data_IF_253698023037
#
_entry.id   IF_253698023037
#
_cell.length_a   1.000
_cell.length_b   1.000
_cell.length_c   1.000
_cell.angle_alpha   90.00
_cell.angle_beta   90.00
_cell.angle_gamma   90.00
#
_symmetry.space_group_name_H-M   'P 1'
#
loop_
_entity.id
_entity.type
_entity.pdbx_description
1 polymer ?
#
# COMPACT_ATOMS: atom_id res chain seq x y z
N UNK A 1 -13.67 5.27 11.99
CA UNK A 1 -12.49 5.85 13.05
C UNK A 1 -12.89 7.19 13.10
N UNK A 2 -13.55 7.84 14.56
CA UNK A 2 -13.11 9.09 14.23
C UNK A 2 -11.87 9.77 14.22
N UNK A 3 -11.54 11.28 13.61
CA UNK A 3 -10.39 11.13 13.22
C UNK A 3 -9.58 11.87 14.55
N UNK A 4 -9.97 12.05 15.95
CA UNK A 4 -9.24 12.23 17.15
C UNK A 4 -8.46 11.05 17.40
N UNK A 5 -8.88 9.88 17.17
CA UNK A 5 -8.08 8.98 17.34
C UNK A 5 -6.25 8.80 16.68
N UNK A 6 -6.90 9.31 15.43
CA UNK A 6 -5.57 9.55 14.82
C UNK A 6 -4.42 11.16 15.29
N UNK A 7 -4.79 11.89 15.39
CA UNK A 7 -4.38 13.03 16.32
C UNK A 7 -4.00 12.90 17.63
N UNK A 8 -4.43 12.37 18.35
CA UNK A 8 -4.16 11.31 19.67
C UNK A 8 -2.93 10.88 19.29
N UNK A 9 -2.58 9.66 18.51
CA UNK A 9 -2.01 9.29 18.01
C UNK A 9 -0.86 9.79 17.48
N UNK A 10 -0.73 10.83 16.60
CA UNK A 10 0.55 12.10 16.22
C UNK A 10 1.16 12.71 17.11
N UNK A 11 0.23 13.60 18.45
CA UNK A 11 0.76 13.32 19.72
C UNK A 11 1.90 12.23 20.25
N UNK A 12 1.38 11.67 20.82
CA UNK A 12 2.01 9.79 21.37
C UNK A 12 3.37 9.72 20.25
N UNK A 13 3.39 10.18 19.35
CA UNK A 13 4.52 10.05 18.29
C UNK A 13 5.07 11.16 18.20
N UNK A 14 5.03 12.09 19.20
CA UNK A 14 5.87 13.84 18.86
C UNK A 14 5.33 14.82 17.79
N UNK A 15 4.56 14.48 17.19
CA UNK A 15 4.09 15.48 15.98
C UNK A 15 3.11 16.41 16.67
N UNK A 16 2.91 17.44 16.11
CA UNK A 16 2.77 18.76 16.78
C UNK A 16 0.92 18.64 15.86
N UNK A 17 -0.05 18.57 16.89
CA UNK A 17 -1.41 17.85 16.62
C UNK A 17 -1.86 19.27 15.57
N UNK A 18 -1.66 20.54 16.06
CA UNK A 18 -2.27 21.31 14.69
C UNK A 18 -1.63 21.27 12.88
N UNK A 19 -0.75 21.04 13.27
CA UNK A 19 0.45 20.53 12.10
C UNK A 19 -0.61 19.42 11.25
N UNK A 20 -0.97 18.47 12.38
CA UNK A 20 -1.32 16.86 11.48
C UNK A 20 -2.36 17.36 11.68
N UNK A 21 -3.79 17.75 12.52
CA UNK A 21 -4.86 17.85 12.25
C UNK A 21 -5.05 18.99 10.18
N UNK A 22 -4.21 20.03 10.55
CA UNK A 22 -4.25 20.63 9.21
C UNK A 22 -3.98 19.69 7.85
N UNK A 23 -2.81 18.74 8.20
CA UNK A 23 -2.60 17.86 6.96
C UNK A 23 -3.77 16.88 6.70
N UNK A 24 -4.12 16.51 7.60
CA UNK A 24 -5.11 15.34 7.53
C UNK A 24 -6.51 15.94 7.39
N UNK A 25 -7.03 16.62 7.53
CA UNK A 25 -8.44 17.83 6.36
C UNK A 25 -7.58 18.71 5.36
N UNK A 26 -6.67 18.16 5.00
CA UNK A 26 -6.25 19.05 3.44
C UNK A 26 -6.94 18.68 2.11
N UNK A 27 -7.76 17.52 2.02
CA UNK A 27 -7.71 16.59 0.82
C UNK A 27 -6.30 16.56 0.26
N UNK A 28 -5.30 17.35 0.82
CA UNK A 28 -4.06 16.82 -0.08
C UNK A 28 -3.56 15.46 -0.93
N UNK A 29 -4.10 14.33 0.01
CA UNK A 29 -4.03 13.25 -0.34
C UNK A 29 -5.25 12.27 -1.12
N UNK A 30 -6.47 13.45 -1.37
CA UNK A 30 -7.25 12.71 -1.58
C UNK A 30 -7.37 11.75 -3.02
N UNK A 31 -7.07 12.24 -3.96
CA UNK A 31 -7.25 11.47 -5.10
C UNK A 31 -6.02 10.65 -5.36
N UNK A 32 -5.15 10.47 -4.50
CA UNK A 32 -4.28 9.19 -3.98
C UNK A 32 -4.95 8.13 -3.41
N UNK A 33 -5.49 8.43 -2.42
CA UNK A 33 -6.30 7.43 -1.40
C UNK A 33 -7.35 6.93 -2.31
N UNK A 34 -8.05 7.44 -2.96
CA UNK A 34 -9.39 7.17 -3.93
C UNK A 34 -8.78 6.22 -5.27
N UNK A 35 -7.32 6.39 -5.71
CA UNK A 35 -6.95 5.59 -6.79
C UNK A 35 -6.07 4.45 -6.16
N UNK A 36 -5.84 4.17 -5.00
CA UNK A 36 -5.75 3.33 -4.39
C UNK A 36 -6.14 2.17 -4.49
N UNK A 37 -7.89 2.56 -3.39
CA UNK A 37 -9.01 2.08 -3.16
C UNK A 37 -9.22 1.26 -4.62
N UNK A 38 -9.74 1.92 -5.53
CA UNK A 38 -10.04 1.60 -7.02
C UNK A 38 -9.25 0.40 -7.57
N UNK A 39 -7.72 0.71 -7.24
CA UNK A 39 -7.01 -0.41 -7.70
C UNK A 39 -6.94 -1.63 -6.84
N UNK A 40 -7.33 -1.99 -5.72
CA UNK A 40 -7.17 -2.49 -4.69
C UNK A 40 -8.83 -3.44 -5.15
N UNK A 41 -9.94 -2.70 -5.67
CA UNK A 41 -11.07 -3.40 -6.19
C UNK A 41 -10.85 -3.75 -7.36
N UNK A 42 -10.18 -3.47 -8.30
CA UNK A 42 -9.93 -3.60 -9.57
C UNK A 42 -9.05 -5.18 -9.55
N UNK A 43 -8.32 -5.46 -9.16
CA UNK A 43 -7.06 -6.28 -8.34
C UNK A 43 -7.97 -7.53 -7.42
N UNK A 44 -9.08 -7.13 -6.86
CA UNK A 44 -9.98 -7.94 -5.93
C UNK A 44 -9.04 -8.63 -5.10
N UNK A 45 -8.35 -7.09 -4.59
CA UNK A 45 -7.64 -7.54 -2.93
C UNK A 45 -8.55 -7.66 -2.07
N UNK A 46 -8.56 -8.65 -1.47
CA UNK A 46 -10.00 -8.72 0.01
C UNK A 46 -9.31 -9.24 1.38
N UNK A 47 -7.90 -8.98 1.71
CA UNK A 47 -7.50 -9.26 2.75
C UNK A 47 -5.53 -8.31 2.28
N UNK A 48 -5.24 -7.91 4.07
CA UNK A 48 -3.79 -8.17 3.80
C UNK A 48 -3.05 -8.97 4.84
N UNK A 49 -1.74 -9.33 4.48
CA UNK A 49 -0.99 -8.94 3.38
C UNK A 49 -1.42 -9.66 1.66
N UNK A 50 -1.56 -8.91 0.68
CA UNK A 50 -1.22 -9.66 -0.70
C UNK A 50 -0.29 -8.61 -0.97
N UNK A 51 0.55 -8.88 -2.18
CA UNK A 51 1.41 -8.96 -2.81
C UNK A 51 1.10 -9.26 -4.27
N UNK A 52 0.93 -7.95 -4.92
CA UNK A 52 1.19 -8.14 -6.97
C UNK A 52 2.51 -7.54 -7.18
N UNK A 53 2.94 -8.50 -8.40
CA UNK A 53 4.08 -8.30 -9.07
C UNK A 53 3.42 -7.97 -10.59
N UNK A 54 4.29 -7.03 -10.68
CA UNK A 54 4.05 -6.71 -12.56
C UNK A 54 5.11 -6.74 -12.84
N UNK A 55 5.73 -7.68 -14.23
CA UNK A 55 6.65 -7.67 -14.83
C UNK A 55 6.43 -8.64 -16.30
N UNK A 56 7.71 -8.18 -17.33
CA UNK A 56 7.10 -8.91 -18.46
C UNK A 56 5.57 -8.55 -19.36
N UNK A 57 5.04 -7.28 -18.64
CA UNK A 57 3.43 -7.27 -19.45
C UNK A 57 2.44 -8.05 -18.51
N UNK A 58 3.12 -9.07 -17.63
CA UNK A 58 2.15 -10.00 -17.00
C UNK A 58 2.17 -9.52 -15.25
N UNK A 59 0.79 -9.99 -14.72
CA UNK A 59 0.67 -9.32 -13.12
C UNK A 59 0.58 -11.35 -12.46
N UNK A 60 1.13 -10.80 -11.53
CA UNK A 60 1.23 -12.12 -10.70
C UNK A 60 0.66 -11.33 -9.02
N UNK A 61 -0.49 -12.64 -8.53
CA UNK A 61 -0.29 -12.82 -7.23
C UNK A 61 0.53 -13.50 -6.65
N UNK A 62 0.92 -12.99 -5.36
CA UNK A 62 1.71 -14.02 -4.60
C UNK A 62 1.08 -14.82 -3.28
N UNK A 63 1.70 -15.88 -3.04
CA UNK A 63 1.13 -17.07 -1.87
C UNK A 63 2.10 -16.60 -0.57
N UNK A 64 3.23 -16.08 -0.91
CA UNK A 64 4.13 -15.39 -0.08
C UNK A 64 5.06 -14.37 -0.17
N UNK A 65 5.53 -13.45 0.76
CA UNK A 65 5.43 -12.30 1.19
C UNK A 65 7.24 -11.59 1.66
N UNK A 66 7.64 -12.98 1.79
CA UNK A 66 9.13 -12.29 2.45
C UNK A 66 9.62 -12.27 0.83
N UNK A 67 11.04 -11.92 1.23
CA UNK A 67 11.83 -11.49 0.61
C UNK A 67 12.36 -11.99 -0.79
N UNK A 68 12.55 -13.56 -0.21
CA UNK A 68 12.83 -14.30 -1.17
C UNK A 68 12.32 -14.62 -2.04
N UNK A 69 10.91 -15.10 -1.54
CA UNK A 69 9.86 -15.39 -2.58
C UNK A 69 9.10 -14.10 -3.39
N UNK A 70 9.29 -13.21 -3.55
CA UNK A 70 9.33 -11.87 -3.66
C UNK A 70 10.16 -11.86 -5.06
N UNK A 71 11.61 -11.83 -4.44
CA UNK A 71 12.90 -12.25 -5.79
C UNK A 71 12.87 -13.36 -6.48
N UNK A 72 12.82 -14.71 -6.16
CA UNK A 72 12.50 -15.55 -7.19
C UNK A 72 11.26 -15.34 -8.32
N UNK A 73 10.32 -14.47 -7.73
CA UNK A 73 8.91 -14.35 -8.93
C UNK A 73 8.93 -13.61 -9.91
N UNK A 74 10.09 -12.43 -9.46
CA UNK A 74 10.15 -11.36 -9.88
C UNK A 74 11.78 -12.00 -11.08
N UNK A 75 12.40 -12.91 -11.24
CA UNK A 75 12.85 -13.84 -11.75
C UNK A 75 12.70 -14.77 -12.60
N UNK A 76 12.16 -15.27 -12.12
CA UNK A 76 11.00 -15.98 -12.95
C UNK A 76 10.16 -14.87 -14.18
N UNK A 77 9.57 -14.05 -13.89
CA UNK A 77 8.48 -13.49 -14.85
C UNK A 77 9.27 -12.45 -15.66
N UNK A 78 10.74 -12.55 -15.45
CA UNK A 78 11.62 -11.33 -16.29
C UNK A 78 12.50 -12.29 -17.09
N UNK A 79 12.28 -13.60 -17.26
CA UNK A 79 12.73 -14.60 -17.55
C UNK A 79 15.08 -14.81 -17.19
N UNK A 80 14.81 -14.63 -15.76
CA UNK A 80 15.98 -14.52 -15.43
C UNK A 80 15.78 -16.29 -14.79
N UNK A 81 16.22 -16.53 -15.38
CA UNK A 81 16.85 -18.32 -15.17
C UNK A 81 16.84 -19.71 -16.10
N UNK A 82 17.69 -19.88 -17.12
CA UNK A 82 17.49 -21.57 -17.69
C UNK A 82 17.86 -22.29 -16.26
#
# INVERSE_FOLDING_TARGET
>A
LPSSAFEDYAAEAGLDEGDFASCLNSDRFADVVTANMELGNRMSVGSTPTVLINAGGQTRSLNAFDAQSIRDAIDDMTGGGS
#
